data_IF_570483818928
#
_entry.id   IF_570483818928
#
_cell.length_a   1.000
_cell.length_b   1.000
_cell.length_c   1.000
_cell.angle_alpha   90.00
_cell.angle_beta   90.00
_cell.angle_gamma   90.00
#
_symmetry.space_group_name_H-M   'P 1'
#
loop_
_entity.id
_entity.type
_entity.pdbx_description
1 polymer ?
#
# COMPACT_ATOMS: atom_id res chain seq x y z
N UNK A 1 2.66 3.55 15.26
CA UNK A 1 3.44 3.81 14.16
C UNK A 1 4.30 5.03 13.41
N UNK A 2 4.77 5.14 12.49
CA UNK A 2 5.37 6.66 11.79
C UNK A 2 4.36 7.54 12.01
N UNK A 3 2.85 7.26 11.90
CA UNK A 3 2.12 8.18 11.97
C UNK A 3 1.47 8.68 12.97
N UNK A 4 2.43 8.29 14.53
CA UNK A 4 1.89 8.40 15.93
C UNK A 4 0.73 7.71 16.07
N UNK A 5 -0.27 6.97 15.12
CA UNK A 5 -1.17 6.34 15.55
C UNK A 5 -1.04 5.12 16.91
N UNK A 6 -1.23 5.08 17.96
CA UNK A 6 -0.96 3.61 18.95
C UNK A 6 -1.84 2.09 18.04
N UNK A 7 -2.77 2.35 17.56
CA UNK A 7 -3.28 1.29 16.70
C UNK A 7 -4.32 1.07 15.86
N UNK A 8 -4.25 0.87 14.42
CA UNK A 8 -4.81 1.45 13.63
C UNK A 8 -6.52 0.93 13.67
N UNK A 9 -6.98 -0.27 14.68
CA UNK A 9 -8.28 -0.29 14.52
C UNK A 9 -8.28 0.59 16.21
N UNK A 10 -8.00 1.04 17.25
CA UNK A 10 -8.49 1.82 17.32
C UNK A 10 -8.64 3.18 16.99
N UNK A 11 -7.65 3.73 16.28
CA UNK A 11 -7.46 4.97 15.06
C UNK A 11 -8.59 4.50 14.33
N UNK A 12 -9.79 3.74 14.50
CA UNK A 12 -10.63 3.59 13.17
C UNK A 12 -10.53 3.25 11.94
N UNK A 13 -9.27 3.44 11.70
CA UNK A 13 -8.61 2.92 10.11
C UNK A 13 -8.93 0.97 9.76
N UNK A 14 -8.84 0.62 10.78
CA UNK A 14 -9.45 -1.08 10.63
C UNK A 14 -8.28 -1.63 10.21
N UNK A 15 -9.00 -2.76 8.77
CA UNK A 15 -7.94 -3.38 8.11
C UNK A 15 -7.34 -3.33 7.01
N UNK A 16 -7.84 -1.86 6.88
CA UNK A 16 -7.32 -1.20 4.80
C UNK A 16 -6.09 -0.26 5.22
N UNK A 17 -4.98 -0.52 5.59
CA UNK A 17 -3.91 0.25 6.09
C UNK A 17 -2.94 0.12 5.09
N UNK A 18 -1.81 0.48 5.52
CA UNK A 18 -0.55 0.70 4.06
C UNK A 18 0.54 1.11 4.88
N UNK A 19 1.63 0.53 5.19
CA UNK A 19 2.82 1.59 5.42
C UNK A 19 3.03 2.21 3.88
N UNK A 20 3.73 3.48 3.15
CA UNK A 20 4.31 4.16 2.14
C UNK A 20 5.57 4.10 1.95
N UNK A 21 6.16 4.37 0.87
CA UNK A 21 7.45 4.81 0.31
C UNK A 21 7.90 6.17 0.64
N UNK A 22 9.22 6.37 0.93
CA UNK A 22 10.07 7.30 0.75
C UNK A 22 8.66 8.34 0.05
N UNK A 23 8.75 8.16 -1.20
CA UNK A 23 8.34 9.09 -2.21
C UNK A 23 7.00 9.04 -2.25
N UNK A 24 6.03 8.39 -0.84
CA UNK A 24 4.72 8.78 -0.93
C UNK A 24 4.43 9.67 0.29
N UNK A 25 5.36 8.74 1.45
CA UNK A 25 5.16 9.45 2.86
C UNK A 25 5.39 11.08 3.29
N UNK A 26 6.18 11.54 2.17
CA UNK A 26 6.18 13.13 2.47
C UNK A 26 6.56 13.81 3.84
N UNK A 27 7.32 12.98 4.30
CA UNK A 27 7.60 13.44 5.64
C UNK A 27 6.15 13.14 7.06
N UNK A 28 5.33 12.53 6.44
CA UNK A 28 4.02 12.40 7.24
C UNK A 28 3.13 13.28 6.60
N UNK A 29 2.97 13.97 6.20
CA UNK A 29 2.07 14.85 5.05
C UNK A 29 0.64 14.09 4.58
N UNK A 30 1.42 12.77 4.58
CA UNK A 30 0.24 11.72 3.87
C UNK A 30 -0.21 10.75 5.02
N UNK A 31 0.06 11.23 5.80
CA UNK A 31 -0.70 10.16 7.44
C UNK A 31 -2.13 10.31 7.58
N UNK A 32 -2.66 9.47 7.52
CA UNK A 32 -4.49 9.35 7.64
C UNK A 32 -5.31 9.77 5.97
N UNK A 33 -4.45 9.77 5.13
CA UNK A 33 -4.80 9.93 3.70
C UNK A 33 -5.26 8.79 3.39
N UNK A 34 -6.46 9.11 2.64
CA UNK A 34 -6.78 7.36 1.75
C UNK A 34 -6.46 7.38 0.21
N UNK A 35 -5.94 6.40 -0.31
CA UNK A 35 -5.64 5.77 -1.54
C UNK A 35 -7.05 4.63 -1.68
N UNK A 36 -7.43 5.02 -2.74
CA UNK A 36 -8.36 4.18 -3.98
C UNK A 36 -7.01 3.86 -4.82
N UNK A 37 -7.11 2.24 -4.60
CA UNK A 37 -5.66 1.11 -5.24
C UNK A 37 -6.68 0.37 -6.16
N UNK A 38 -6.22 -0.33 -7.67
CA UNK A 38 -6.23 -1.20 -8.22
C UNK A 38 -4.76 -1.73 -8.53
N UNK A 39 -4.71 -3.00 -8.51
CA UNK A 39 -3.94 -3.86 -9.56
C UNK A 39 -4.22 -3.93 -10.93
N UNK A 40 -2.76 -3.63 -11.42
CA UNK A 40 -2.93 -3.02 -12.87
C UNK A 40 -3.26 -4.42 -13.74
N UNK A 41 -4.14 -5.06 -14.21
CA UNK A 41 -4.35 -6.31 -14.69
C UNK A 41 -3.90 -6.14 -16.08
N UNK A 42 -4.03 -5.53 -16.65
CA UNK A 42 -3.22 -5.34 -18.27
C UNK A 42 -1.50 -5.58 -18.01
N UNK A 43 -0.56 -5.33 -16.66
CA UNK A 43 0.42 -5.95 -16.82
C UNK A 43 0.51 -7.42 -16.10
N UNK A 44 -0.16 -7.33 -15.11
CA UNK A 44 -0.19 -8.75 -14.49
C UNK A 44 -1.32 -9.70 -14.40
N UNK A 45 -1.86 -9.81 -15.46
CA UNK A 45 -3.33 -10.72 -15.00
C UNK A 45 -3.32 -11.69 -14.55
N UNK A 46 -1.73 -12.60 -13.73
CA UNK A 46 -1.74 -13.76 -13.58
C UNK A 46 -2.37 -13.61 -12.23
N UNK A 47 -1.71 -12.21 -11.20
CA UNK A 47 -2.10 -11.75 -9.91
C UNK A 47 -3.45 -10.95 -9.71
N UNK A 48 -3.02 -10.54 -10.23
CA UNK A 48 -4.17 -9.40 -10.63
C UNK A 48 -6.05 -9.80 -10.28
N UNK A 49 -6.58 -9.32 -9.84
CA UNK A 49 -8.06 -9.42 -9.45
C UNK A 49 -9.00 -8.93 -10.84
N UNK A 50 -9.44 -8.97 -11.68
CA UNK A 50 -10.26 -7.83 -12.90
C UNK A 50 -11.29 -7.39 -11.94
N UNK A 51 -11.07 -5.79 -12.36
CA UNK A 51 -12.13 -5.06 -11.95
C UNK A 51 -12.55 -4.85 -10.54
N UNK A 52 -11.24 -4.97 -9.78
CA UNK A 52 -11.52 -4.95 -7.98
C UNK A 52 -10.62 -3.63 -7.90
N UNK A 53 -11.04 -3.04 -6.68
CA UNK A 53 -10.24 -2.13 -6.10
C UNK A 53 -10.50 -2.05 -4.55
N UNK A 54 -9.54 -1.28 -4.02
CA UNK A 54 -9.66 -1.34 -2.26
C UNK A 54 -9.40 0.40 -2.06
N UNK A 55 -9.84 0.91 -0.90
CA UNK A 55 -9.43 1.96 -0.37
C UNK A 55 -8.61 1.60 0.69
N UNK A 56 -7.52 2.16 0.74
CA UNK A 56 -6.93 1.77 1.95
C UNK A 56 -6.00 3.46 2.74
N UNK A 57 -6.01 3.36 3.79
CA UNK A 57 -5.31 4.60 4.57
C UNK A 57 -3.62 4.51 5.04
N UNK A 58 -3.02 5.59 4.55
CA UNK A 58 -1.42 5.45 4.81
C UNK A 58 -1.48 5.45 6.52
N UNK A 59 -1.07 4.50 7.07
CA UNK A 59 -1.07 4.80 8.37
C UNK A 59 0.39 5.23 8.80
N UNK A 60 1.71 4.22 8.23
CA UNK A 60 2.74 4.45 8.61
C UNK A 60 3.95 4.11 7.57
N UNK A 61 4.97 4.20 8.12
CA UNK A 61 5.92 4.36 6.78
C UNK A 61 7.16 2.70 6.69
N UNK A 62 6.92 3.15 5.27
CA UNK A 62 8.39 1.74 4.73
C UNK A 62 9.51 2.53 4.64
N UNK A 63 10.06 2.43 5.37
CA UNK A 63 11.67 2.68 5.19
C UNK A 63 12.83 2.49 4.44
N UNK A 64 13.63 2.96 3.15
CA UNK A 64 14.28 2.42 2.20
C UNK A 64 15.31 1.27 2.68
N UNK A 65 15.76 0.47 2.12
CA UNK A 65 17.24 -0.36 2.69
C UNK A 65 17.95 0.14 1.56
N UNK A 66 17.93 1.01 0.56
CA UNK A 66 18.77 1.94 -0.24
C UNK A 66 20.00 0.24 -0.84
N UNK A 67 19.59 -0.58 -0.86
CA UNK A 67 19.63 -1.80 -1.82
C UNK A 67 19.10 -2.13 -2.88
N UNK A 68 17.92 -1.50 -3.28
CA UNK A 68 16.93 -1.66 -4.75
C UNK A 68 15.90 -2.07 -4.15
N UNK A 69 15.64 -1.80 -2.81
CA UNK A 69 13.97 -2.74 -1.93
C UNK A 69 12.81 -1.58 -3.02
N UNK A 70 11.62 -2.44 -2.64
CA UNK A 70 10.31 -1.80 -3.06
C UNK A 70 10.29 -0.57 -2.70
N UNK A 71 10.02 -0.11 -1.25
CA UNK A 71 10.59 0.84 -0.95
C UNK A 71 11.45 2.04 -1.37
N UNK A 72 12.42 2.03 -1.82
CA UNK A 72 13.29 2.89 -1.66
C UNK A 72 13.02 3.90 -3.14
N UNK A 73 13.21 5.20 -3.50
CA UNK A 73 13.13 6.11 -4.36
C UNK A 73 13.90 5.36 -5.83
N UNK A 74 13.38 5.61 -6.87
CA UNK A 74 12.06 6.57 -6.54
C UNK A 74 10.52 5.53 -6.66
N UNK A 75 10.43 4.63 -5.96
CA UNK A 75 9.45 4.08 -5.96
C UNK A 75 8.28 4.56 -5.39
N UNK A 76 7.00 4.32 -5.52
CA UNK A 76 5.98 4.73 -5.17
C UNK A 76 5.33 3.50 -4.98
N UNK A 77 5.50 3.13 -3.42
CA UNK A 77 5.19 2.07 -2.91
C UNK A 77 4.26 1.61 -1.85
N UNK A 78 3.05 1.08 -2.05
CA UNK A 78 2.29 0.64 -0.29
C UNK A 78 2.76 -0.33 -0.01
N UNK A 79 3.33 -0.50 0.79
CA UNK A 79 3.09 -2.00 1.63
C UNK A 79 1.79 -2.16 2.46
N UNK A 80 0.73 -3.08 2.11
CA UNK A 80 -0.65 -3.01 2.13
C UNK A 80 -0.43 -4.34 3.65
N UNK A 81 -1.86 -3.93 3.81
CA UNK A 81 -2.12 -5.18 4.92
C UNK A 81 -2.43 -5.98 4.05
N UNK A 82 -2.27 -7.43 4.71
CA UNK A 82 -3.19 -8.71 3.97
C UNK A 82 -4.29 -8.76 3.19
N UNK A 83 -5.17 -8.48 4.14
CA UNK A 83 -6.64 -8.48 4.52
C UNK A 83 -6.81 -7.18 2.79
N UNK A 84 -6.03 -6.09 2.82
CA UNK A 84 -6.07 -4.87 2.04
C UNK A 84 -5.48 -5.74 0.29
N UNK A 85 -4.51 -5.89 0.18
CA UNK A 85 -3.74 -6.87 -0.58
C UNK A 85 -4.40 -7.62 -1.39
N UNK A 86 -5.23 -8.83 -0.07
CA UNK A 86 -6.17 -9.61 -1.12
C UNK A 86 -7.23 -9.61 -1.84
N UNK A 87 -7.88 -8.09 -1.39
CA UNK A 87 -8.87 -7.40 -2.48
C UNK A 87 -8.74 -7.41 -3.62
N UNK A 88 -7.52 -7.18 -3.97
CA UNK A 88 -7.26 -6.79 -5.18
C UNK A 88 -6.22 -7.68 -5.59
N UNK A 89 -5.45 -8.53 -5.25
CA UNK A 89 -4.42 -9.36 -5.69
C UNK A 89 -5.05 -10.71 -5.75
N UNK A 90 -4.30 -12.21 -6.08
CA UNK A 90 -4.23 -13.19 -5.25
C UNK A 90 -3.57 -13.13 -4.79
N UNK A 91 -3.80 -14.53 -3.50
CA UNK A 91 -1.99 -15.20 -2.66
C UNK A 91 -1.65 -15.77 -3.55
N UNK A 92 -0.85 -15.91 -3.63
CA UNK A 92 0.62 -16.36 -3.70
C UNK A 92 1.98 -16.00 -3.57
N UNK A 93 2.79 -16.59 -4.72
CA UNK A 93 4.71 -16.40 -4.24
C UNK A 93 5.06 -15.03 -3.81
N UNK A 94 4.64 -14.10 -5.41
CA UNK A 94 5.12 -13.04 -6.27
C UNK A 94 4.78 -11.85 -4.91
N UNK A 95 4.12 -11.70 -4.04
CA UNK A 95 4.29 -11.27 -2.93
C UNK A 95 4.04 -9.22 -3.32
N UNK A 96 4.11 -9.14 -4.48
CA UNK A 96 3.85 -7.74 -5.21
C UNK A 96 3.31 -7.88 -6.13
N UNK A 97 2.63 -6.82 -6.45
CA UNK A 97 1.72 -6.48 -7.75
C UNK A 97 1.76 -5.49 -8.53
N UNK A 98 2.18 -4.96 -9.80
CA UNK A 98 1.94 -3.77 -10.13
C UNK A 98 0.50 -3.11 -9.64
N UNK A 99 0.36 -1.55 -9.44
CA UNK A 99 -0.44 -1.26 -8.81
C UNK A 99 -0.87 0.41 -9.60
N UNK A 100 -2.34 0.40 -9.92
CA UNK A 100 -2.96 2.30 -10.26
C UNK A 100 -3.17 2.51 -9.13
N UNK A 101 -3.03 4.13 -8.70
CA UNK A 101 -4.21 4.51 -7.53
C UNK A 101 -3.64 5.66 -7.98
N UNK A 102 -5.33 6.31 -6.83
CA UNK A 102 -5.71 7.98 -6.88
C UNK A 102 -5.44 8.22 -5.64
N UNK A 103 -5.28 9.31 -4.87
CA UNK A 103 -5.76 10.00 -3.51
C UNK A 103 -7.31 10.19 -3.65
#
# INVERSE_FOLDING_TARGET
GACGYDDTFHAGFGVNTAAVSTMLFRDGEVCGACYQVICDYRIDPKWCLRSRSVTITATNFCPPNNHGGWCDPPNHHFDMSMPSFLRIARQGNEGIVPVLYRR
#
